data_IF_680961338400
#
_entry.id   IF_680961338400
#
_cell.length_a   1.000
_cell.length_b   1.000
_cell.length_c   1.000
_cell.angle_alpha   90.00
_cell.angle_beta   90.00
_cell.angle_gamma   90.00
#
_symmetry.space_group_name_H-M   'P 1'
#
loop_
_entity.id
_entity.type
_entity.pdbx_description
1 polymer ?
#
# COMPACT_ATOMS: atom_id res chain seq x y z
N UNK A 1 -32.64 -0.20 -20.69
CA UNK A 1 -32.00 0.22 -19.07
C UNK A 1 -31.20 -0.82 -18.81
N UNK A 2 -30.10 -1.84 -18.91
CA UNK A 2 -29.59 -2.63 -18.31
C UNK A 2 -28.81 -1.79 -17.44
N UNK A 3 -28.61 -1.68 -16.45
CA UNK A 3 -28.06 -1.25 -15.07
C UNK A 3 -26.83 -1.97 -15.09
N UNK A 4 -25.89 -1.52 -15.87
CA UNK A 4 -24.44 -1.93 -15.85
C UNK A 4 -23.99 -2.58 -14.10
N UNK A 5 -24.47 -3.61 -14.03
CA UNK A 5 -24.04 -4.58 -12.43
C UNK A 5 -22.67 -5.44 -12.57
N UNK A 6 -22.65 -5.04 -13.98
CA UNK A 6 -20.92 -5.93 -14.16
C UNK A 6 -20.06 -4.79 -13.74
N UNK A 7 -20.47 -3.35 -13.93
CA UNK A 7 -19.20 -1.94 -13.81
C UNK A 7 -19.22 -1.76 -12.12
N UNK A 8 -20.34 -2.12 -11.57
CA UNK A 8 -20.62 -1.74 -10.13
C UNK A 8 -20.25 -2.58 -9.15
N UNK A 9 -20.12 -3.68 -10.06
CA UNK A 9 -19.19 -5.56 -9.25
C UNK A 9 -17.99 -5.01 -8.96
N UNK A 10 -17.46 -4.43 -10.21
CA UNK A 10 -16.14 -4.81 -10.12
C UNK A 10 -15.36 -3.36 -9.29
N UNK A 11 -16.32 -2.54 -9.12
CA UNK A 11 -15.76 -1.04 -8.23
C UNK A 11 -16.20 -1.62 -6.36
N UNK A 12 -16.51 -2.62 -6.28
CA UNK A 12 -16.88 -3.37 -5.32
C UNK A 12 -15.64 -3.79 -4.83
N UNK A 13 -15.12 -5.12 -5.83
CA UNK A 13 -13.88 -5.88 -5.69
C UNK A 13 -13.16 -4.91 -5.29
N UNK A 14 -12.82 -3.25 -6.33
CA UNK A 14 -11.46 -2.84 -6.30
C UNK A 14 -11.20 -1.81 -4.86
N UNK A 15 -12.35 -1.70 -4.82
CA UNK A 15 -12.47 -1.12 -3.10
C UNK A 15 -12.27 -1.89 -2.25
N UNK A 16 -13.00 -3.26 -1.75
CA UNK A 16 -12.79 -4.21 -1.00
C UNK A 16 -11.09 -4.24 -0.51
N UNK A 17 -10.32 -4.81 -2.00
CA UNK A 17 -8.67 -4.76 -1.76
C UNK A 17 -7.94 -4.01 -1.92
N UNK A 18 -8.74 -2.33 -2.20
CA UNK A 18 -7.72 -1.46 -1.29
C UNK A 18 -8.12 -0.90 -0.38
N UNK A 19 -8.85 -0.91 0.42
CA UNK A 19 -8.94 -1.13 1.89
C UNK A 19 -8.18 -2.19 2.46
N UNK A 20 -8.59 -4.00 2.02
CA UNK A 20 -7.69 -4.67 2.61
C UNK A 20 -5.90 -4.42 2.70
N UNK A 21 -5.94 -4.09 1.81
CA UNK A 21 -4.09 -4.13 1.56
C UNK A 21 -3.45 -3.01 2.49
N UNK A 22 -4.37 -1.68 2.32
CA UNK A 22 -4.26 -0.90 3.29
C UNK A 22 -4.52 -0.78 4.90
N UNK A 23 -5.46 -1.71 5.59
CA UNK A 23 -5.37 -2.39 6.63
C UNK A 23 -4.45 -2.97 6.94
N UNK A 24 -4.08 -3.93 6.30
CA UNK A 24 -2.75 -5.25 6.32
C UNK A 24 -1.63 -4.59 6.40
N UNK A 25 -1.25 -3.30 5.68
CA UNK A 25 -0.20 -2.60 5.60
C UNK A 25 0.35 -1.78 6.67
N UNK A 26 -1.01 -1.03 7.13
CA UNK A 26 -0.82 -0.93 8.50
C UNK A 26 -0.37 -2.03 9.61
N UNK A 27 -1.53 -2.47 10.13
CA UNK A 27 -0.89 -4.28 10.74
C UNK A 27 0.38 -4.51 11.04
N UNK A 28 0.71 -4.62 9.83
CA UNK A 28 2.46 -5.17 9.70
C UNK A 28 2.99 -3.97 10.10
N UNK A 29 3.05 -3.39 10.17
CA UNK A 29 3.94 -1.87 10.53
C UNK A 29 4.25 -2.21 11.92
N UNK A 30 2.93 -2.70 13.30
CA UNK A 30 2.97 -2.81 14.19
C UNK A 30 3.27 -4.35 14.95
N UNK A 31 3.44 -5.27 13.65
CA UNK A 31 3.87 -6.29 13.98
C UNK A 31 3.06 -7.61 14.37
N UNK A 32 1.64 -7.30 15.36
CA UNK A 32 0.97 -7.76 15.20
C UNK A 32 -0.37 -9.21 15.08
N UNK A 33 -0.16 -8.95 13.83
CA UNK A 33 -0.97 -9.17 12.88
C UNK A 33 -2.34 -9.13 13.29
N UNK A 34 -3.28 -10.47 13.42
CA UNK A 34 -4.95 -10.55 13.29
C UNK A 34 -4.75 -9.72 14.67
N UNK A 35 -4.17 -9.85 15.53
CA UNK A 35 -4.58 -9.32 17.25
C UNK A 35 -4.89 -8.32 17.51
N UNK A 36 -4.62 -7.21 16.42
CA UNK A 36 -4.90 -6.16 16.09
C UNK A 36 -6.53 -5.50 15.45
N UNK A 37 -7.69 -5.71 16.08
CA UNK A 37 -8.92 -5.29 15.64
C UNK A 37 -9.19 -4.39 14.68
N UNK A 38 -10.06 -5.16 13.14
CA UNK A 38 -9.85 -4.42 12.06
C UNK A 38 -10.88 -3.16 12.32
N UNK A 39 -11.89 -3.28 13.24
CA UNK A 39 -12.90 -2.00 13.59
C UNK A 39 -11.97 -1.32 14.06
N UNK A 40 -10.51 -1.26 14.86
CA UNK A 40 -10.32 -0.27 16.20
C UNK A 40 -9.13 1.28 15.17
N UNK A 41 -9.39 0.66 13.26
CA UNK A 41 -9.18 1.59 12.77
C UNK A 41 -9.27 1.70 11.29
N UNK A 42 -9.27 2.94 10.63
CA UNK A 42 -9.83 3.01 9.37
C UNK A 42 -8.78 3.60 8.74
N UNK A 43 -8.91 3.44 6.98
CA UNK A 43 -8.30 3.67 6.19
C UNK A 43 -9.37 4.14 4.87
N UNK A 44 -8.25 5.18 3.79
CA UNK A 44 -9.44 5.12 2.77
C UNK A 44 -10.01 3.68 2.19
N UNK A 45 -10.80 4.20 1.64
CA UNK A 45 -11.79 2.86 0.49
C UNK A 45 -11.56 2.99 -0.80
N UNK A 46 -11.69 4.14 -1.01
CA UNK A 46 -11.69 4.68 -2.16
C UNK A 46 -10.36 4.19 -3.58
N UNK A 47 -10.71 2.99 -4.55
CA UNK A 47 -9.25 2.53 -4.73
C UNK A 47 -8.49 4.07 -5.78
N UNK A 48 -9.51 5.09 -5.90
CA UNK A 48 -8.92 6.05 -6.50
C UNK A 48 -8.43 7.20 -5.56
N UNK A 49 -8.30 7.12 -4.49
CA UNK A 49 -8.12 8.06 -3.84
C UNK A 49 -6.86 7.98 -3.08
N UNK A 50 -6.25 8.56 -3.02
CA UNK A 50 -4.74 8.82 -1.78
C UNK A 50 -4.93 7.86 -0.39
N UNK A 51 -3.84 6.78 -0.39
CA UNK A 51 -3.82 5.74 0.49
C UNK A 51 -4.06 6.56 2.14
N UNK A 52 -4.95 6.34 2.63
CA UNK A 52 -4.67 6.96 3.71
C UNK A 52 -4.98 6.22 5.51
N UNK A 53 -4.05 6.71 6.42
CA UNK A 53 -5.23 6.21 7.48
C UNK A 53 -5.78 7.60 8.50
N UNK A 54 -7.04 7.07 8.37
CA UNK A 54 -8.27 8.01 8.59
C UNK A 54 -8.17 7.90 10.05
N UNK A 55 -8.34 6.82 11.23
CA UNK A 55 -8.66 6.97 12.23
C UNK A 55 -8.20 5.97 12.96
N UNK A 56 -7.72 6.31 14.14
CA UNK A 56 -6.74 5.23 15.13
C UNK A 56 -6.85 5.50 16.58
N UNK A 57 -8.34 5.19 17.15
CA UNK A 57 -8.31 5.12 18.45
C UNK A 57 -7.23 4.04 19.19
N UNK A 58 -7.10 3.19 18.84
CA UNK A 58 -6.11 2.65 20.04
C UNK A 58 -4.84 3.09 19.72
N UNK A 59 -3.79 3.94 18.62
CA UNK A 59 -2.81 4.38 18.93
C UNK A 59 -3.16 5.63 17.86
N UNK A 60 -3.66 6.81 18.87
CA UNK A 60 -3.45 8.20 17.91
C UNK A 60 -2.46 8.47 17.79
N UNK A 61 -1.49 8.26 18.06
CA UNK A 61 0.36 8.80 17.51
C UNK A 61 0.06 8.70 15.79
N UNK A 62 -0.12 7.51 15.83
CA UNK A 62 0.05 6.88 14.11
C UNK A 62 -0.62 7.92 13.24
N UNK A 63 -1.89 9.05 13.42
CA UNK A 63 -2.46 9.57 12.21
C UNK A 63 -0.99 10.43 12.04
N UNK A 64 -0.44 11.17 13.22
CA UNK A 64 1.15 11.62 12.64
C UNK A 64 2.15 11.09 11.67
N UNK A 65 2.47 10.04 12.85
CA UNK A 65 3.58 8.87 12.42
C UNK A 65 3.22 7.94 11.07
N UNK A 66 2.60 7.73 10.83
CA UNK A 66 2.64 6.46 9.79
C UNK A 66 2.03 6.96 8.67
N UNK A 67 2.68 6.22 7.52
CA UNK A 67 1.90 6.93 6.18
C UNK A 67 1.67 5.93 5.13
N UNK A 68 0.55 5.60 4.58
CA UNK A 68 0.43 4.43 3.08
C UNK A 68 0.77 5.06 1.73
N UNK A 69 1.27 4.15 1.08
CA UNK A 69 1.33 4.08 -0.22
C UNK A 69 0.82 3.26 -0.78
N UNK A 70 0.18 2.97 -1.73
CA UNK A 70 -0.34 1.50 -2.64
C UNK A 70 0.74 2.00 -3.77
N UNK A 71 0.93 0.28 -3.82
CA UNK A 71 2.49 0.05 -4.90
C UNK A 71 2.02 -0.54 -5.87
N UNK A 72 2.92 -0.45 -7.08
CA UNK A 72 2.34 -1.06 -8.24
C UNK A 72 2.28 -2.76 -8.33
N UNK A 73 1.26 -3.15 -8.78
CA UNK A 73 1.29 -4.47 -8.67
C UNK A 73 0.76 -4.85 -10.08
N UNK A 74 0.79 -6.57 -10.17
CA UNK A 74 0.34 -7.16 -11.19
C UNK A 74 -0.86 -7.26 -12.05
N UNK A 75 -1.71 -6.93 -12.86
CA UNK A 75 -3.09 -7.28 -13.04
C UNK A 75 -3.90 -7.72 -12.32
N UNK A 76 -4.99 -7.36 -11.40
CA UNK A 76 -5.73 -8.01 -10.60
C UNK A 76 -4.91 -8.69 -9.13
N UNK A 77 -3.98 -7.53 -9.09
CA UNK A 77 -3.63 -7.63 -7.34
C UNK A 77 -3.13 -6.15 -7.43
N UNK A 78 -3.80 -5.95 -5.80
CA UNK A 78 -3.16 -4.75 -5.42
C UNK A 78 -2.25 -4.97 -4.00
N UNK A 79 -1.11 -3.37 -3.74
CA UNK A 79 -0.45 -4.05 -2.89
C UNK A 79 -0.63 -2.73 -2.11
N UNK A 80 -0.17 -2.65 -0.67
CA UNK A 80 0.02 -1.11 -0.21
C UNK A 80 1.00 -1.43 0.75
N UNK A 81 1.57 -0.32 0.81
CA UNK A 81 2.99 -0.71 2.44
C UNK A 81 2.64 0.66 3.22
N UNK A 82 2.78 0.52 4.39
CA UNK A 82 2.81 1.72 5.20
C UNK A 82 4.09 1.59 6.14
N UNK A 83 4.59 2.93 6.81
CA UNK A 83 5.63 3.68 7.08
C UNK A 83 5.49 4.40 8.44
N UNK A 84 5.99 3.85 9.57
CA UNK A 84 6.32 4.93 10.64
C UNK A 84 7.47 5.47 10.79
N UNK A 85 7.21 6.49 11.14
CA UNK A 85 8.31 7.84 11.63
C UNK A 85 9.30 7.84 10.45
N UNK A 86 8.57 7.71 9.37
CA UNK A 86 9.02 8.36 7.78
C UNK A 86 8.90 9.87 7.43
N UNK A 87 9.92 10.32 7.19
CA UNK A 87 10.12 11.88 6.79
C UNK A 87 10.69 11.77 5.51
N UNK A 88 9.39 12.34 4.37
CA UNK A 88 9.51 12.51 3.10
C UNK A 88 9.05 11.74 2.28
N UNK A 89 9.47 11.51 0.66
CA UNK A 89 8.78 11.04 -0.04
C UNK A 89 9.62 9.35 -0.42
N UNK A 90 9.28 8.47 -0.12
CA UNK A 90 9.88 7.03 0.10
C UNK A 90 10.47 7.09 -1.61
N UNK A 91 10.86 6.05 -1.87
CA UNK A 91 11.91 5.65 -3.17
C UNK A 91 11.79 3.93 -2.75
N UNK A 92 10.38 3.70 -3.78
CA UNK A 92 10.66 2.08 -3.81
C UNK A 92 11.33 1.44 -5.13
N UNK A 93 11.89 0.79 -4.49
CA UNK A 93 12.90 -0.02 -5.28
C UNK A 93 12.04 -1.89 -5.66
N UNK A 94 11.99 -2.47 -6.54
CA UNK A 94 11.08 -3.99 -6.32
C UNK A 94 12.34 -4.59 -6.52
N UNK A 95 12.72 -5.32 -6.03
CA UNK A 95 14.11 -6.89 -6.38
C UNK A 95 13.45 -8.20 -6.93
N UNK A 96 13.74 -8.28 -8.21
CA UNK A 96 13.24 -9.39 -8.33
C UNK A 96 14.73 -10.64 -8.09
N UNK A 97 13.66 -11.26 -7.27
CA UNK A 97 14.78 -12.57 -6.24
C UNK A 97 14.97 -13.74 -7.70
N UNK A 98 15.98 -14.13 -8.10
CA UNK A 98 16.10 -15.18 -8.86
C UNK A 98 15.88 -16.78 -8.31
N UNK A 99 14.75 -16.94 -9.07
CA UNK A 99 14.03 -18.43 -8.47
C UNK A 99 15.07 -19.42 -8.62
N UNK A 100 16.66 -19.09 -8.54
CA UNK A 100 17.26 -20.63 -8.33
C UNK A 100 18.43 -19.80 -7.23
N UNK A 101 18.68 -19.85 -6.39
CA UNK A 101 19.73 -19.95 -5.42
C UNK A 101 20.59 -20.66 -5.52
N UNK A 102 21.52 -21.36 -6.96
CA UNK A 102 22.24 -22.15 -6.74
C UNK A 102 23.14 -22.41 -5.65
N UNK A 103 23.87 -23.07 -5.11
CA UNK A 103 24.74 -23.12 -3.49
C UNK A 103 26.43 -22.66 -4.33
N UNK A 104 26.47 -22.75 -5.80
CA UNK A 104 28.13 -22.61 -6.15
C UNK A 104 28.27 -21.60 -7.03
N UNK A 105 27.93 -20.13 -6.59
CA UNK A 105 28.46 -18.92 -7.33
C UNK A 105 28.28 -17.74 -6.69
N UNK A 106 29.21 -17.81 -5.60
CA UNK A 106 29.81 -16.49 -5.74
C UNK A 106 30.50 -16.13 -6.45
N UNK A 107 30.48 -14.55 -6.42
CA UNK A 107 31.54 -13.63 -7.03
C UNK A 107 30.67 -13.41 -8.83
N UNK A 108 30.07 -12.29 -8.37
CA UNK A 108 29.80 -11.39 -9.83
C UNK A 108 29.60 -11.61 -11.30
N UNK A 109 27.99 -11.08 -11.03
CA UNK A 109 26.91 -10.60 -11.85
C UNK A 109 25.73 -9.65 -11.77
N UNK A 110 25.79 -8.37 -11.79
CA UNK A 110 25.13 -7.46 -11.58
C UNK A 110 24.03 -7.21 -12.40
N UNK A 111 23.23 -8.29 -12.62
CA UNK A 111 22.00 -7.93 -13.66
C UNK A 111 20.66 -7.54 -12.86
N UNK A 112 21.20 -5.93 -12.81
CA UNK A 112 20.20 -5.03 -12.15
C UNK A 112 19.36 -5.02 -13.22
N UNK A 113 18.04 -5.44 -13.14
CA UNK A 113 17.13 -4.60 -13.67
C UNK A 113 16.08 -4.22 -12.55
N UNK A 114 16.38 -2.99 -12.53
CA UNK A 114 15.63 -2.17 -11.24
C UNK A 114 14.05 -1.56 -11.69
N UNK A 115 13.65 -1.50 -11.67
CA UNK A 115 12.06 -0.88 -11.55
C UNK A 115 12.05 -0.01 -10.96
N UNK A 116 12.21 1.82 -11.05
CA UNK A 116 11.97 2.58 -10.19
C UNK A 116 10.42 3.30 -10.20
N UNK A 117 9.67 3.14 -9.18
CA UNK A 117 8.43 3.58 -9.30
C UNK A 117 8.99 4.58 -8.17
N UNK A 118 9.23 5.73 -8.71
CA UNK A 118 9.02 7.09 -8.15
C UNK A 118 7.08 7.30 -7.91
N UNK A 119 6.59 6.67 -6.80
CA UNK A 119 5.11 7.45 -6.59
C UNK A 119 4.96 9.36 -6.65
N UNK A 120 4.49 9.72 -7.07
CA UNK A 120 3.85 10.99 -7.41
C UNK A 120 2.89 10.54 -6.41
N UNK A 121 3.16 11.26 -5.60
CA UNK A 121 1.64 12.07 -3.90
C UNK A 121 1.20 12.81 -5.12
N UNK A 122 -0.62 12.80 -5.51
CA UNK A 122 -1.26 14.13 -5.89
C UNK A 122 -1.02 14.32 -4.59
N UNK A 123 -0.26 15.19 -4.13
CA UNK A 123 -0.85 16.13 -3.19
C UNK A 123 -2.20 17.12 -3.04
N UNK A 124 -3.00 16.82 -2.97
CA UNK A 124 -4.08 17.91 -2.84
C UNK A 124 -3.68 18.61 -1.60
N UNK A 125 -3.20 19.82 -2.13
CA UNK A 125 -2.87 20.92 -1.12
C UNK A 125 -4.29 21.21 -1.39
N UNK A 126 -5.16 21.66 0.21
CA UNK A 126 -6.11 22.18 0.37
C UNK A 126 -5.68 23.40 0.05
N UNK A 127 -6.22 24.22 -0.42
CA UNK A 127 -6.79 25.67 -1.05
C UNK A 127 -7.71 25.69 0.33
N UNK A 128 -7.11 26.55 1.24
CA UNK A 128 -7.86 27.37 2.22
C UNK A 128 -7.51 29.12 1.72
N UNK A 129 -8.74 29.28 1.03
CA UNK A 129 -8.51 30.55 0.88
C UNK A 129 -10.09 30.97 1.02
#
# INVERSE_FOLDING_TARGET
MLCDTRAEYVQGEQAFFACWTRKEAYIKVHGRGLSLPLSQFSVSVNPMSAPQLLATPWCPSDLKLTRLWDLAAPRGYRAAIALKTFAGDPEFRLFDWPAKISPRVMIGRNHRRSARYRLRQNSCRSALQ
#
